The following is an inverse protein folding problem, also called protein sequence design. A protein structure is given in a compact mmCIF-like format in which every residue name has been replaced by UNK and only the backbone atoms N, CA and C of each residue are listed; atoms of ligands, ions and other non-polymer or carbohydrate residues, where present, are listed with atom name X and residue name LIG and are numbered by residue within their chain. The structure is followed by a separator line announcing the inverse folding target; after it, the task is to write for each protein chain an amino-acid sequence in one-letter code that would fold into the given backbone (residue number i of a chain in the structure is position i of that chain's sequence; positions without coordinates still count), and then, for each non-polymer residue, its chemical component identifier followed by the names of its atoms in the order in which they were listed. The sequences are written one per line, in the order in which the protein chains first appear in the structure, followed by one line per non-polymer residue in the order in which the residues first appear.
data_IF_798114620699
#
_entry.id   IF_798114620699
#
_cell.length_a   1.000
_cell.length_b   1.000
_cell.length_c   1.000
_cell.angle_alpha   90.00
_cell.angle_beta   90.00
_cell.angle_gamma   90.00
#
_symmetry.space_group_name_H-M   'P 1'
#
loop_
_entity.id
_entity.type
_entity.pdbx_description
1 polymer ?
#
# COMPACT_ATOMS: atom_id res chain seq x y z
N UNK A 1 -47.69 -13.44 -0.44
CA UNK A 1 -46.78 -12.49 0.12
C UNK A 1 -46.50 -11.63 1.39
N UNK A 2 -45.59 -12.03 1.58
CA UNK A 2 -44.90 -11.51 2.74
C UNK A 2 -44.75 -10.28 2.73
N UNK A 3 -45.62 -9.46 3.69
CA UNK A 3 -45.26 -7.61 3.90
C UNK A 3 -44.03 -7.73 4.26
N UNK A 4 -43.16 -7.35 3.88
CA UNK A 4 -41.49 -6.78 4.20
C UNK A 4 -41.81 -5.45 4.98
N UNK A 5 -40.82 -5.95 6.32
CA UNK A 5 -41.19 -4.76 7.04
C UNK A 5 -39.97 -3.30 6.65
N UNK A 6 -40.51 -2.39 6.92
CA UNK A 6 -40.26 -0.89 6.99
C UNK A 6 -38.79 -0.70 6.89
N UNK A 7 -38.40 -1.52 7.72
CA UNK A 7 -36.53 -1.51 7.59
C UNK A 7 -36.08 -2.30 6.63
N UNK A 8 -36.53 -3.28 5.99
CA UNK A 8 -36.17 -4.18 5.08
C UNK A 8 -35.98 -3.53 3.89
N UNK A 9 -37.55 -2.89 3.55
CA UNK A 9 -37.53 -1.67 2.52
C UNK A 9 -36.95 -0.79 2.06
N UNK A 10 -36.37 -0.37 3.29
CA UNK A 10 -35.11 1.38 3.47
C UNK A 10 -33.94 0.15 3.00
N UNK A 11 -33.76 -1.03 3.49
CA UNK A 11 -32.18 -1.63 2.39
C UNK A 11 -32.36 -1.49 1.15
N UNK A 12 -33.67 -2.24 0.58
CA UNK A 12 -33.78 -2.40 -0.62
C UNK A 12 -33.72 -1.08 -1.34
N UNK A 13 -34.21 -0.23 -0.99
CA UNK A 13 -34.34 1.05 -1.36
C UNK A 13 -32.40 1.52 -1.43
N UNK A 14 -32.22 1.15 -0.59
CA UNK A 14 -30.63 1.96 -0.34
C UNK A 14 -29.75 0.77 -1.25
N UNK A 15 -30.14 -0.14 -1.29
CA UNK A 15 -29.37 -0.97 -2.36
C UNK A 15 -29.76 -0.62 -3.96
N UNK A 16 -30.77 -0.37 -4.33
CA UNK A 16 -31.19 0.26 -5.50
C UNK A 16 -30.26 1.59 -5.86
N UNK A 17 -30.15 2.55 -4.92
CA UNK A 17 -29.77 3.63 -4.66
C UNK A 17 -28.06 3.57 -4.84
N UNK A 18 -27.35 2.35 -4.50
CA UNK A 18 -26.22 2.28 -4.77
C UNK A 18 -25.42 1.82 -6.24
N UNK A 19 -26.81 0.80 -6.80
CA UNK A 19 -26.56 0.64 -8.72
C UNK A 19 -26.58 1.74 -8.86
N UNK A 20 -27.87 2.64 -8.39
CA UNK A 20 -28.06 3.96 -9.82
C UNK A 20 -26.73 4.75 -9.46
N UNK A 21 -26.16 4.74 -8.27
CA UNK A 21 -24.66 5.69 -8.05
C UNK A 21 -23.35 5.27 -8.65
N UNK A 22 -23.68 3.47 -9.33
CA UNK A 22 -22.21 3.04 -9.31
C UNK A 22 -21.56 2.81 -8.67
N UNK A 23 -21.88 2.73 -7.24
CA UNK A 23 -20.81 2.59 -6.14
C UNK A 23 -20.54 0.95 -6.30
N UNK A 24 -19.45 0.67 -5.09
CA UNK A 24 -19.27 -0.54 -4.90
C UNK A 24 -20.39 -1.32 -3.85
N UNK A 25 -21.37 -2.32 -4.25
CA UNK A 25 -22.40 -2.96 -3.06
C UNK A 25 -21.45 -3.61 -2.57
N UNK A 26 -21.74 -3.51 -0.82
CA UNK A 26 -20.94 -4.45 -0.23
C UNK A 26 -22.54 -5.05 1.21
N UNK A 27 -22.89 -5.78 1.97
CA UNK A 27 -23.76 -5.42 3.04
C UNK A 27 -23.37 -4.31 3.98
N UNK A 28 -22.30 -4.13 4.45
CA UNK A 28 -22.00 -2.94 5.50
C UNK A 28 -22.57 -1.32 4.17
N UNK A 29 -22.04 -1.65 3.11
CA UNK A 29 -22.44 -0.17 2.23
C UNK A 29 -23.58 0.05 2.50
N UNK A 30 -24.85 -1.08 2.13
CA UNK A 30 -25.97 -0.84 1.85
C UNK A 30 -26.80 -0.88 3.58
N UNK A 31 -26.00 -0.75 4.56
CA UNK A 31 -26.35 -0.68 5.86
C UNK A 31 -26.34 0.53 6.06
N UNK A 32 -24.86 1.08 5.56
CA UNK A 32 -24.75 2.75 6.03
C UNK A 32 -25.72 3.23 4.89
N UNK A 33 -26.01 3.15 3.96
CA UNK A 33 -26.93 4.02 3.10
C UNK A 33 -28.52 3.93 3.33
N UNK A 34 -28.53 2.76 4.20
CA UNK A 34 -29.74 2.68 4.99
C UNK A 34 -29.59 3.93 6.13
N UNK A 35 -28.41 4.57 6.19
CA UNK A 35 -28.30 4.99 8.13
C UNK A 35 -28.82 4.11 8.97
N UNK A 36 -28.15 3.49 8.66
CA UNK A 36 -27.89 2.41 9.88
C UNK A 36 -26.32 2.08 10.35
N UNK A 37 -26.24 1.00 11.00
CA UNK A 37 -24.49 0.90 11.60
C UNK A 37 -24.50 -0.16 10.55
N UNK A 38 -22.91 -0.20 10.37
CA UNK A 38 -22.27 -1.67 9.78
C UNK A 38 -22.61 -2.82 10.51
N UNK A 39 -23.23 -4.04 9.95
CA UNK A 39 -23.60 -4.97 10.51
C UNK A 39 -24.84 -5.05 11.20
N UNK A 40 -25.79 -4.30 10.54
CA UNK A 40 -27.15 -4.39 10.73
C UNK A 40 -27.99 -4.78 10.17
N UNK A 41 -27.81 -5.32 8.27
CA UNK A 41 -28.12 -6.38 8.12
C UNK A 41 -27.38 -7.72 7.80
N UNK A 42 -27.90 -8.86 8.84
CA UNK A 42 -27.84 -10.11 8.94
C UNK A 42 -28.01 -11.13 8.14
N UNK A 43 -27.87 -12.39 8.00
CA UNK A 43 -28.07 -13.29 6.88
C UNK A 43 -29.18 -13.98 8.18
N UNK A 44 -29.32 -13.69 9.34
CA UNK A 44 -30.09 -14.62 10.28
C UNK A 44 -31.91 -13.81 10.25
N UNK A 45 -31.47 -12.62 9.90
CA UNK A 45 -32.76 -11.77 9.87
C UNK A 45 -33.41 -11.37 8.33
N UNK A 46 -32.47 -11.39 7.40
CA UNK A 46 -32.79 -10.54 6.35
C UNK A 46 -31.85 -11.84 5.32
N UNK A 47 -32.68 -12.92 5.21
CA UNK A 47 -31.96 -13.84 4.18
C UNK A 47 -32.15 -13.64 2.68
N UNK A 48 -32.90 -13.07 2.36
CA UNK A 48 -33.74 -12.92 1.11
C UNK A 48 -32.46 -11.75 0.34
N UNK A 49 -32.71 -10.19 1.33
CA UNK A 49 -31.82 -9.23 1.02
C UNK A 49 -30.74 -9.57 0.69
N UNK A 50 -29.98 -10.36 1.76
CA UNK A 50 -28.40 -11.22 1.73
C UNK A 50 -27.81 -11.58 0.41
N UNK A 51 -28.42 -12.34 -0.03
CA UNK A 51 -28.76 -12.79 -1.08
C UNK A 51 -29.14 -12.59 -2.29
N UNK A 52 -29.58 -11.32 -2.50
CA UNK A 52 -29.87 -10.52 -3.86
C UNK A 52 -28.39 -9.63 -3.46
N UNK A 53 -27.86 -8.85 -2.93
CA UNK A 53 -26.81 -8.23 -2.27
C UNK A 53 -25.84 -8.51 -2.62
N UNK A 54 -25.50 -10.13 -2.06
CA UNK A 54 -24.49 -11.45 -2.71
C UNK A 54 -24.24 -11.28 -4.41
N UNK A 55 -25.85 -11.17 -5.29
CA UNK A 55 -25.66 -11.65 -6.29
C UNK A 55 -24.97 -9.80 -7.05
N UNK A 56 -25.48 -9.11 -6.39
CA UNK A 56 -25.33 -7.98 -6.76
C UNK A 56 -23.72 -7.83 -6.86
N UNK A 57 -22.81 -7.92 -5.84
CA UNK A 57 -21.53 -8.53 -5.44
C UNK A 57 -20.83 -8.96 -6.75
N UNK A 58 -21.49 -10.28 -6.85
CA UNK A 58 -21.03 -11.22 -8.02
C UNK A 58 -20.93 -10.72 -8.98
N UNK A 59 -22.48 -9.98 -9.41
CA UNK A 59 -22.48 -9.49 -10.93
C UNK A 59 -21.08 -8.24 -11.14
N UNK A 60 -21.14 -7.06 -9.97
CA UNK A 60 -20.18 -5.56 -9.59
C UNK A 60 -18.30 -6.75 -9.94
N UNK A 61 -18.25 -8.10 -9.36
CA UNK A 61 -17.00 -8.34 -9.40
C UNK A 61 -16.92 -9.36 -10.77
N UNK A 62 -17.43 -9.83 -11.74
CA UNK A 62 -17.48 -10.19 -12.60
C UNK A 62 -17.28 -9.02 -13.69
N UNK A 63 -17.48 -7.57 -13.39
CA UNK A 63 -17.35 -6.52 -14.48
C UNK A 63 -18.67 -6.62 -15.15
N UNK A 64 -19.60 -7.62 -14.89
CA UNK A 64 -20.90 -7.19 -15.72
C UNK A 64 -21.95 -5.89 -15.75
N UNK A 65 -21.38 -5.12 -14.38
CA UNK A 65 -22.40 -3.98 -14.15
C UNK A 65 -20.96 -3.03 -13.63
N UNK A 66 -20.53 -1.91 -14.48
CA UNK A 66 -19.95 -0.47 -14.66
C UNK A 66 -20.05 0.23 -12.90
N UNK A 67 -18.99 0.23 -12.07
CA UNK A 67 -19.02 0.63 -10.98
C UNK A 67 -17.72 1.61 -10.74
N UNK A 68 -17.98 2.21 -9.73
CA UNK A 68 -16.40 2.88 -9.12
C UNK A 68 -15.66 2.13 -8.55
N UNK A 69 -14.07 1.78 -9.25
CA UNK A 69 -13.52 1.30 -8.36
C UNK A 69 -13.38 1.96 -6.62
N UNK A 70 -13.38 1.12 -5.65
CA UNK A 70 -13.44 1.59 -4.16
C UNK A 70 -11.79 2.51 -4.54
N UNK A 71 -11.98 3.87 -3.89
CA UNK A 71 -11.08 4.92 -3.98
C UNK A 71 -9.09 4.25 -3.21
N UNK A 72 -9.66 3.23 -2.31
CA UNK A 72 -8.94 2.27 -1.86
C UNK A 72 -7.55 1.71 -2.73
N UNK A 73 -8.15 0.98 -3.51
CA UNK A 73 -7.44 0.25 -4.90
C UNK A 73 -6.27 1.42 -5.39
N UNK A 74 -6.88 2.82 -6.03
CA UNK A 74 -5.69 3.68 -6.71
C UNK A 74 -4.81 3.57 -5.81
N UNK A 75 -5.77 4.02 -3.95
CA UNK A 75 -4.12 4.22 -2.77
C UNK A 75 -3.00 3.02 -2.44
N UNK A 76 -3.82 1.96 -2.57
CA UNK A 76 -2.87 0.72 -2.53
C UNK A 76 -1.85 0.56 -3.74
N UNK A 77 -2.45 1.07 -4.37
CA UNK A 77 -1.43 0.66 -6.07
C UNK A 77 -0.20 2.14 -5.95
N UNK A 78 -0.73 3.14 -5.15
CA UNK A 78 0.01 4.37 -5.25
C UNK A 78 1.47 3.89 -4.14
N UNK A 79 0.66 3.24 -2.88
CA UNK A 79 1.33 2.47 -1.96
C UNK A 79 2.54 2.05 -2.04
N UNK A 80 2.01 0.94 -3.06
CA UNK A 80 3.23 -0.15 -3.53
C UNK A 80 4.10 0.85 -4.48
N UNK A 81 3.76 1.34 -5.39
CA UNK A 81 4.42 2.12 -6.03
C UNK A 81 6.14 2.85 -5.32
N UNK A 82 5.50 3.49 -4.10
CA UNK A 82 6.11 4.72 -3.08
C UNK A 82 7.25 3.11 -2.60
N UNK A 83 6.71 2.30 -1.92
CA UNK A 83 6.92 1.24 -1.28
C UNK A 83 8.20 0.62 -2.08
N UNK A 84 7.59 0.21 -3.29
CA UNK A 84 9.13 -0.24 -4.51
C UNK A 84 10.28 0.72 -4.73
N UNK A 85 9.63 1.90 -4.92
CA UNK A 85 10.50 2.82 -5.30
C UNK A 85 12.03 3.02 -4.04
N UNK A 86 10.84 3.26 -2.64
CA UNK A 86 12.06 3.01 -1.50
C UNK A 86 13.17 2.19 -1.38
N UNK A 87 12.38 0.97 -1.59
CA UNK A 87 13.29 -0.51 -1.79
C UNK A 87 14.50 0.08 -2.87
N UNK A 88 14.29 0.35 -3.91
CA UNK A 88 14.97 0.76 -5.10
C UNK A 88 16.49 1.51 -4.55
N UNK A 89 15.81 2.23 -4.16
CA UNK A 89 16.84 3.95 -3.40
C UNK A 89 17.59 3.19 -2.58
N UNK A 90 16.87 2.51 -1.42
CA UNK A 90 17.57 2.35 -0.41
C UNK A 90 18.88 1.06 -1.00
N UNK A 91 18.59 0.26 -1.69
CA UNK A 91 19.62 -0.67 -2.36
C UNK A 91 20.78 -0.01 -2.85
N UNK A 92 20.88 1.12 -3.76
CA UNK A 92 21.34 1.66 -4.32
C UNK A 92 22.13 2.37 -3.28
N UNK A 93 21.93 2.76 -2.37
CA UNK A 93 22.28 3.88 -0.97
C UNK A 93 23.54 2.73 -0.09
N UNK A 94 22.63 1.53 -0.23
CA UNK A 94 23.42 0.90 0.59
C UNK A 94 24.29 0.20 -0.17
N UNK A 95 24.68 0.12 -1.92
CA UNK A 95 25.63 -0.20 -2.66
C UNK A 95 26.79 0.90 -2.59
N UNK A 96 26.13 2.09 -2.54
CA UNK A 96 27.31 2.92 -2.64
C UNK A 96 28.04 3.66 -1.08
N UNK A 97 27.69 3.20 0.12
CA UNK A 97 28.41 2.89 1.17
C UNK A 97 29.03 1.80 1.59
N UNK A 98 28.94 0.34 0.94
CA UNK A 98 29.96 -0.51 0.88
C UNK A 98 30.97 -0.53 0.22
N UNK A 99 30.54 0.29 -1.33
CA UNK A 99 31.68 1.14 -1.75
C UNK A 99 32.67 1.71 -1.18
N UNK A 100 32.22 3.15 -1.15
CA UNK A 100 32.77 4.11 -0.06
C UNK A 100 33.44 3.61 1.16
N UNK A 101 32.96 2.65 1.90
CA UNK A 101 33.71 2.07 2.85
C UNK A 101 34.94 1.20 2.43
N UNK A 102 34.86 0.68 0.98
CA UNK A 102 35.76 -0.22 1.10
C UNK A 102 36.76 0.77 0.08
N UNK A 103 36.69 1.73 -0.77
CA UNK A 103 37.53 2.82 -0.74
C UNK A 103 38.37 3.58 0.51
N UNK A 104 37.92 3.58 0.72
CA UNK A 104 38.54 4.40 2.61
C UNK A 104 39.15 3.26 3.21
N UNK A 105 38.89 2.25 3.35
CA UNK A 105 39.86 1.02 3.51
C UNK A 105 41.30 0.90 2.76
N UNK A 106 41.31 1.40 1.62
CA UNK A 106 42.10 0.76 0.94
C UNK A 106 43.35 2.39 0.67
N UNK A 107 42.54 3.20 0.73
CA UNK A 107 43.29 4.87 0.89
C UNK A 107 43.86 4.43 2.10
N UNK A 108 43.17 4.33 3.57
CA UNK A 108 43.94 4.02 4.76
C UNK A 108 45.13 3.15 4.13
N UNK A 109 44.92 1.83 3.64
CA UNK A 109 46.05 1.29 3.51
C UNK A 109 47.40 1.80 3.02
N UNK A 110 47.40 2.31 1.39
CA UNK A 110 48.12 3.22 1.13
C UNK A 110 48.97 4.32 1.50
N UNK A 111 47.97 4.77 2.83
CA UNK A 111 48.36 5.75 3.49
C UNK A 111 49.35 5.47 4.54
N UNK A 112 49.03 4.47 5.00
CA UNK A 112 49.94 3.23 6.07
C UNK A 112 51.34 3.08 5.71
N UNK A 113 51.36 2.21 4.38
CA UNK A 113 52.51 2.44 3.16
C UNK A 113 53.64 3.31 2.89
N UNK A 114 52.57 4.38 3.05
CA UNK A 114 53.74 5.78 2.52
C UNK A 114 54.13 6.44 3.67
N UNK A 115 53.30 6.62 4.56
CA UNK A 115 53.94 7.16 5.66
C UNK A 115 55.11 6.89 6.57
N UNK A 116 55.41 5.56 6.74
CA UNK A 116 57.30 5.07 6.84
C UNK A 116 58.15 5.70 5.95
N UNK A 117 58.11 5.77 4.27
CA UNK A 117 58.59 6.17 3.42
C UNK A 117 58.85 7.70 3.45
N UNK A 118 58.16 8.42 4.19
CA UNK A 118 58.04 9.70 4.26
C UNK A 118 58.87 10.11 5.11
N UNK A 119 59.05 9.49 6.64
CA UNK A 119 59.56 9.83 7.85
C UNK A 119 61.37 9.30 7.42
N UNK A 120 61.54 8.51 6.35
CA UNK A 120 63.37 8.27 5.90
C UNK A 120 63.53 8.95 5.01
N UNK A 121 62.83 9.65 4.06
CA UNK A 121 63.01 10.72 3.00
C UNK A 121 63.23 12.20 3.90
N UNK A 122 62.59 12.41 4.91
CA UNK A 122 62.43 13.79 6.20
C UNK A 122 64.08 13.07 6.53
N UNK A 123 64.44 12.13 7.18
CA UNK A 123 65.47 12.04 8.21
C UNK A 123 66.77 12.06 7.16
N UNK A 124 66.90 11.90 5.66
CA UNK A 124 67.83 12.05 4.49
C UNK A 124 68.59 13.15 4.16
N UNK A 125 67.06 14.08 4.31
CA UNK A 125 67.02 15.95 3.98
C UNK A 125 68.04 16.59 5.15
N UNK A 126 67.84 16.13 6.12
CA UNK A 126 68.73 16.65 7.20
C UNK A 126 69.94 17.29 6.71
N UNK A 127 70.59 18.22 6.82
CA UNK A 127 71.48 18.98 6.72
C UNK A 127 72.51 18.52 7.75
N UNK A 128 73.90 17.90 7.40
CA UNK A 128 74.80 17.52 8.31
C UNK A 128 75.02 19.00 8.87
N UNK A 129 75.04 18.79 9.61
CA UNK A 129 75.72 20.42 10.56
C UNK A 129 77.40 19.90 10.73
#
# INVERSE_FOLDING_TARGET
MTERTKTEQDYYAALQRLIDNKATVSINAVAIEAGKKPGSVRMARFPDLVTEINRVIDIQSKKLISHKAPKFEARIKSRDHELQELKRSYDIALQKVVSLERQVFDLQKELAEYRPARATVHQLLKPVR
#
